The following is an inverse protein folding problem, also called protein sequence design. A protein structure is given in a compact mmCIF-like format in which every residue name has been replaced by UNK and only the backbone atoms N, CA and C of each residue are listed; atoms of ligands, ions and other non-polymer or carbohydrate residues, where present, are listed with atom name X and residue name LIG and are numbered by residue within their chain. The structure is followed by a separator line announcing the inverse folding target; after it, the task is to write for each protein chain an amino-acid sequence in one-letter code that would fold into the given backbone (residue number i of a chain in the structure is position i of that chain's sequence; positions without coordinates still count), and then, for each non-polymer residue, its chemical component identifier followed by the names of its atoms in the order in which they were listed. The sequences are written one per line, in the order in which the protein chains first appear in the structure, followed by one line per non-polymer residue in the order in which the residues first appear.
data_IF_987562424423
#
_entry.id   IF_987562424423
#
_cell.length_a   1.000
_cell.length_b   1.000
_cell.length_c   1.000
_cell.angle_alpha   90.00
_cell.angle_beta   90.00
_cell.angle_gamma   90.00
#
_symmetry.space_group_name_H-M   'P 1'
#
loop_
_entity.id
_entity.type
_entity.pdbx_description
1 polymer ?
#
# COMPACT_ATOMS: atom_id res chain seq x y z
N UNK A 1 44.44 0.34 -0.26
CA UNK A 1 43.29 0.45 -1.27
C UNK A 1 43.09 -0.90 -1.19
N UNK A 2 41.76 -1.21 -0.42
CA UNK A 2 41.53 -2.47 -0.01
C UNK A 2 39.80 -2.80 -0.78
N UNK A 3 40.12 -3.40 -1.90
CA UNK A 3 38.65 -4.46 -2.71
C UNK A 3 38.43 -5.09 -1.48
N UNK A 4 37.20 -4.93 -1.28
CA UNK A 4 36.22 -5.64 -0.23
C UNK A 4 34.90 -5.60 -1.19
N UNK A 5 34.79 -6.61 -2.14
CA UNK A 5 33.78 -7.65 -2.69
C UNK A 5 33.31 -8.63 -1.58
N UNK A 6 32.04 -7.52 -0.74
CA UNK A 6 31.27 -8.59 -0.21
C UNK A 6 30.24 -9.00 -0.86
N UNK A 7 30.35 -10.08 -1.72
CA UNK A 7 29.12 -11.24 -2.01
C UNK A 7 28.52 -11.85 -1.11
N UNK A 8 27.41 -11.12 -0.20
CA UNK A 8 26.52 -12.41 0.72
C UNK A 8 25.85 -12.61 -0.01
N UNK A 9 25.13 -13.49 -0.76
CA UNK A 9 23.79 -14.45 -1.36
C UNK A 9 23.24 -15.38 0.31
N UNK A 10 22.24 -14.55 0.59
CA UNK A 10 21.12 -15.46 1.50
C UNK A 10 20.39 -14.44 1.97
N UNK A 11 19.30 -14.67 1.12
CA UNK A 11 17.23 -14.45 1.19
C UNK A 11 17.74 -12.70 1.95
N UNK A 12 18.55 -12.08 1.46
CA UNK A 12 18.04 -10.18 1.64
C UNK A 12 16.28 -10.02 1.33
N UNK A 13 15.95 -9.14 2.13
CA UNK A 13 14.81 -8.63 1.61
C UNK A 13 14.92 -7.27 0.44
N UNK A 14 13.71 -7.20 -0.11
CA UNK A 14 14.51 -6.84 -1.67
C UNK A 14 14.12 -5.14 -1.15
N UNK A 15 15.61 -4.53 -2.01
CA UNK A 15 15.43 -2.80 -1.54
C UNK A 15 14.27 -2.06 -1.81
N UNK A 16 13.71 -1.08 -0.87
CA UNK A 16 12.45 -0.68 -1.64
C UNK A 16 12.39 -0.27 -2.81
N UNK A 17 13.32 0.35 -3.32
CA UNK A 17 13.24 0.48 -4.89
C UNK A 17 13.19 -0.31 -5.94
N UNK A 18 13.27 -1.27 -5.89
CA UNK A 18 13.41 -2.85 -6.42
C UNK A 18 11.78 -3.04 -6.21
N UNK A 19 11.60 -3.15 -5.28
CA UNK A 19 9.92 -3.82 -4.51
C UNK A 19 8.62 -2.66 -5.01
N UNK A 20 9.24 -1.44 -5.34
CA UNK A 20 7.97 -0.55 -6.28
C UNK A 20 8.39 -0.91 -7.36
N UNK A 21 9.09 -1.29 -7.77
CA UNK A 21 9.55 -2.30 -9.20
C UNK A 21 8.32 -3.55 -9.58
N UNK A 22 7.88 -4.19 -8.50
CA UNK A 22 7.49 -5.45 -8.20
C UNK A 22 5.60 -5.29 -7.99
N UNK A 23 5.45 -4.43 -7.38
CA UNK A 23 4.18 -4.05 -6.35
C UNK A 23 3.73 -2.80 -6.43
N UNK A 24 2.54 -2.41 -7.16
CA UNK A 24 2.38 -0.92 -7.11
C UNK A 24 1.97 -0.28 -6.22
N UNK A 25 2.12 1.05 -6.05
CA UNK A 25 1.92 1.93 -4.95
C UNK A 25 0.62 1.68 -3.91
N UNK A 26 -0.69 0.91 -4.70
CA UNK A 26 -1.75 0.74 -3.66
C UNK A 26 -1.68 -0.90 -3.28
N UNK A 27 -0.64 -1.77 -3.63
CA UNK A 27 -0.76 -3.21 -3.42
C UNK A 27 0.23 -2.78 -1.96
N UNK A 28 1.67 -1.70 -2.29
CA UNK A 28 1.88 -1.91 -1.30
C UNK A 28 1.42 -0.78 0.02
N UNK A 29 0.76 -0.06 -0.18
CA UNK A 29 -0.33 0.61 1.01
C UNK A 29 -1.36 -0.20 1.35
N UNK A 30 -1.64 -1.22 0.81
CA UNK A 30 -2.83 -2.46 1.22
C UNK A 30 -1.75 -3.51 2.45
N UNK A 31 -0.64 -3.72 1.86
CA UNK A 31 0.03 -4.80 2.35
C UNK A 31 0.82 -4.12 3.69
N UNK A 32 1.21 -2.21 3.56
CA UNK A 32 1.29 -1.58 4.51
C UNK A 32 0.23 -2.05 5.75
N UNK A 33 -1.26 -1.71 5.65
CA UNK A 33 -1.97 -1.29 6.03
C UNK A 33 -2.50 -2.76 6.79
N UNK A 34 -2.05 -3.61 6.37
CA UNK A 34 -2.45 -5.36 6.80
C UNK A 34 -1.33 -5.44 7.99
N UNK A 35 -0.26 -5.37 7.71
CA UNK A 35 1.43 -5.66 8.56
C UNK A 35 1.03 -4.73 9.60
N UNK A 36 0.59 -3.59 9.79
CA UNK A 36 0.43 -2.62 11.02
C UNK A 36 -0.22 -3.25 12.11
N UNK A 37 -2.01 -3.50 11.24
CA UNK A 37 -2.93 -4.22 12.39
C UNK A 37 -2.33 -5.66 12.77
N UNK A 38 -1.66 -6.41 11.48
CA UNK A 38 -1.26 -7.78 12.05
C UNK A 38 -0.22 -8.30 12.83
N UNK A 39 0.69 -6.81 13.22
CA UNK A 39 1.86 -7.29 13.76
C UNK A 39 1.48 -5.86 15.18
N UNK A 40 0.08 -5.37 15.40
CA UNK A 40 -0.37 -4.69 16.29
C UNK A 40 0.61 -3.50 17.08
N UNK A 41 1.44 -2.66 15.36
CA UNK A 41 2.07 -1.61 16.09
C UNK A 41 0.72 -0.57 15.70
N UNK A 42 1.29 0.01 17.00
CA UNK A 42 -0.03 1.02 17.40
C UNK A 42 0.62 2.52 16.75
N UNK A 43 1.83 2.48 17.23
CA UNK A 43 2.57 3.55 16.81
C UNK A 43 2.05 3.97 14.95
N UNK A 44 1.57 3.27 14.13
CA UNK A 44 1.23 3.39 13.07
C UNK A 44 -0.56 3.27 12.43
N UNK A 45 -0.95 2.79 14.15
CA UNK A 45 -2.75 2.64 13.87
C UNK A 45 -3.07 4.54 13.22
N UNK A 46 -2.77 5.59 13.39
CA UNK A 46 -3.04 6.84 13.24
C UNK A 46 -3.40 6.68 11.73
N UNK A 47 -2.15 6.22 11.16
CA UNK A 47 -2.34 6.51 9.59
C UNK A 47 -2.88 5.34 9.09
N UNK A 48 -3.12 4.23 9.69
CA UNK A 48 -4.26 3.65 8.85
C UNK A 48 -6.06 4.09 9.09
N UNK A 49 -6.16 4.51 10.15
CA UNK A 49 -7.07 4.99 10.83
C UNK A 49 -7.75 6.61 9.79
N UNK A 50 -6.75 7.36 9.61
CA UNK A 50 -7.03 8.40 8.51
C UNK A 50 -7.22 7.79 7.31
N UNK A 51 -6.52 6.57 6.85
CA UNK A 51 -7.06 6.32 5.87
C UNK A 51 -8.63 5.56 5.25
N UNK A 52 -8.67 5.02 6.46
CA UNK A 52 -9.70 4.09 6.64
C UNK A 52 -11.36 4.81 6.38
N UNK A 53 -10.45 6.01 7.36
CA UNK A 53 -12.42 7.23 7.44
C UNK A 53 -11.79 8.14 5.87
N UNK A 54 -11.01 8.20 5.63
CA UNK A 54 -10.71 8.60 3.60
C UNK A 54 -11.45 7.43 2.91
N UNK A 55 -11.58 6.52 2.69
CA UNK A 55 -11.97 5.30 1.82
C UNK A 55 -12.99 5.53 2.37
N UNK A 56 -13.45 5.02 3.25
CA UNK A 56 -14.83 4.65 3.66
C UNK A 56 -15.80 6.13 3.79
N UNK A 57 -15.42 7.17 3.85
CA UNK A 57 -16.29 8.34 3.56
C UNK A 57 -16.33 8.91 1.98
N UNK A 58 -15.45 8.47 1.39
CA UNK A 58 -15.45 8.34 -0.56
C UNK A 58 -16.17 7.39 -1.07
N UNK A 59 -15.82 6.18 -0.67
CA UNK A 59 -16.91 4.93 -1.02
C UNK A 59 -17.57 4.39 0.09
N UNK A 60 -18.58 4.84 0.75
CA UNK A 60 -19.30 4.27 2.10
C UNK A 60 -19.90 3.28 1.26
N UNK A 61 -19.98 2.42 0.08
CA UNK A 61 -20.54 0.74 0.20
C UNK A 61 -19.07 0.04 -0.12
N UNK A 62 -17.90 0.50 0.32
CA UNK A 62 -16.73 -0.43 0.66
C UNK A 62 -16.74 -1.15 2.12
N UNK A 63 -17.69 -1.02 3.11
CA UNK A 63 -18.12 -1.29 4.25
C UNK A 63 -19.46 -1.11 4.92
N UNK A 64 -20.35 -1.58 5.69
CA UNK A 64 -21.22 -1.15 6.04
C UNK A 64 -21.31 -0.02 7.40
N UNK A 65 -22.21 0.72 7.36
CA UNK A 65 -21.67 1.81 8.35
C UNK A 65 -21.55 1.19 10.08
N UNK A 66 -21.53 0.18 10.27
CA UNK A 66 -21.23 -0.65 11.56
C UNK A 66 -20.10 -1.29 11.56
N UNK A 67 -19.29 -1.31 10.44
CA UNK A 67 -17.96 -2.21 10.07
C UNK A 67 -17.35 -1.06 10.02
N UNK A 68 -16.97 -0.15 8.92
CA UNK A 68 -16.47 1.33 9.47
C UNK A 68 -16.53 2.10 10.62
N UNK A 69 -17.07 2.36 11.70
CA UNK A 69 -17.52 2.69 12.83
C UNK A 69 -16.41 1.97 13.48
N UNK A 70 -17.22 0.41 14.08
CA UNK A 70 -15.67 -0.43 14.68
C UNK A 70 -14.56 -0.41 14.23
N UNK A 71 -14.23 -0.55 13.17
CA UNK A 71 -13.16 -0.12 12.65
C UNK A 71 -12.05 0.87 13.39
N UNK A 72 -13.22 2.18 12.93
CA UNK A 72 -12.40 3.57 13.02
C UNK A 72 -11.82 3.67 14.49
N UNK A 73 -13.49 3.33 15.48
CA UNK A 73 -13.24 3.72 16.57
C UNK A 73 -12.50 2.75 17.41
N UNK A 74 -12.22 1.18 17.17
CA UNK A 74 -11.53 0.24 17.40
C UNK A 74 -10.00 0.37 17.32
N UNK A 75 -9.29 1.27 16.40
CA UNK A 75 -8.16 1.99 15.85
C UNK A 75 -7.66 2.92 16.84
N UNK A 76 -8.76 3.80 17.09
CA UNK A 76 -8.86 4.86 18.39
C UNK A 76 -8.51 4.94 19.51
N UNK A 77 -9.85 3.74 20.21
CA UNK A 77 -9.61 3.26 21.07
C UNK A 77 -8.08 2.46 21.14
N UNK A 78 -7.57 1.90 20.66
CA UNK A 78 -6.04 1.16 21.04
C UNK A 78 -4.82 2.30 20.98
N UNK A 79 -4.83 3.26 20.61
CA UNK A 79 -3.89 4.78 20.40
C UNK A 79 -4.20 5.12 21.78
N UNK A 80 -5.29 5.39 22.41
CA UNK A 80 -5.47 6.19 23.50
C UNK A 80 -5.14 5.09 24.42
N UNK A 81 -5.60 4.11 24.58
CA UNK A 81 -4.93 2.82 25.36
C UNK A 81 -3.66 2.99 25.82
N UNK A 82 -3.04 3.13 24.50
CA UNK A 82 -1.92 3.15 24.63
C UNK A 82 -1.05 3.90 25.23
N UNK A 83 -1.35 5.45 25.22
CA UNK A 83 -0.91 6.31 25.32
C UNK A 83 -1.44 5.87 26.99
N UNK A 84 -2.32 5.99 27.47
CA UNK A 84 -3.03 5.96 28.93
C UNK A 84 -1.96 4.75 29.46
N UNK A 85 -1.21 3.63 28.46
CA UNK A 85 -0.14 2.81 30.08
C UNK A 85 1.06 3.18 29.71
N UNK A 86 1.32 3.53 28.82
CA UNK A 86 2.90 3.77 28.61
C UNK A 86 3.74 4.89 28.86
N UNK A 87 2.69 6.05 28.75
CA UNK A 87 3.28 7.61 28.64
C UNK A 87 3.19 8.08 30.09
N UNK A 88 3.64 8.87 30.96
CA UNK A 88 4.22 8.74 32.26
C UNK A 88 4.47 10.35 32.73
N UNK A 89 3.77 11.46 32.67
CA UNK A 89 2.82 11.29 32.71
C UNK A 89 1.67 11.52 31.31
N UNK A 90 0.39 10.60 31.14
CA UNK A 90 0.01 10.74 30.29
C UNK A 90 -0.04 11.99 29.33
N UNK A 91 -0.29 12.05 27.80
CA UNK A 91 -0.53 13.46 27.24
C UNK A 91 -1.81 13.79 27.29
N UNK A 92 -2.34 14.12 28.18
CA UNK A 92 -3.50 14.61 28.11
C UNK A 92 -4.35 15.09 26.95
N UNK A 93 -3.38 16.28 26.17
CA UNK A 93 -3.94 16.78 25.24
C UNK A 93 -4.03 16.26 24.10
N UNK A 94 -3.11 15.44 23.67
CA UNK A 94 -3.42 14.35 22.64
C UNK A 94 -4.62 13.29 22.83
N UNK A 95 -4.56 12.97 24.31
CA UNK A 95 -6.24 11.97 24.41
C UNK A 95 -7.06 12.53 24.33
N UNK A 96 -7.43 13.55 24.59
CA UNK A 96 -8.72 14.77 24.57
C UNK A 96 -8.83 15.02 23.51
N UNK A 97 -7.81 15.05 22.27
CA UNK A 97 -8.11 15.13 20.59
C UNK A 97 -8.46 14.64 20.12
N UNK A 98 -7.97 12.68 20.57
CA UNK A 98 -8.53 11.49 20.02
C UNK A 98 -10.13 11.47 20.72
N UNK A 99 -10.32 11.45 21.65
CA UNK A 99 -11.75 11.60 22.66
C UNK A 99 -12.42 12.73 21.60
N UNK A 100 -12.23 14.16 21.12
CA UNK A 100 -13.12 14.46 20.39
C UNK A 100 -13.27 14.22 19.16
N UNK A 101 -12.40 13.21 18.41
CA UNK A 101 -12.71 12.67 17.22
C UNK A 101 -13.43 11.19 17.35
N UNK A 102 -13.55 10.70 18.58
CA UNK A 102 -13.94 9.07 18.43
C UNK A 102 -15.62 9.70 18.33
N UNK A 103 -16.59 10.94 18.30
CA UNK A 103 -17.65 11.23 17.77
C UNK A 103 -17.49 11.41 16.03
N UNK A 104 -18.39 10.04 15.75
CA UNK A 104 -18.39 9.86 14.54
C UNK A 104 -19.73 10.47 14.07
N UNK A 105 -20.29 11.29 12.83
CA UNK A 105 -21.45 11.75 12.03
C UNK A 105 -22.37 10.39 11.97
N UNK A 106 -23.78 10.38 12.55
CA UNK A 106 -24.96 9.44 12.21
C UNK A 106 -25.42 10.11 11.31
N UNK A 107 -25.79 9.05 10.12
CA UNK A 107 -26.82 9.31 8.78
C UNK A 107 -27.71 8.94 9.58
N UNK A 108 -28.30 8.12 10.66
CA UNK A 108 -29.91 7.66 10.79
C UNK A 108 -30.23 7.09 11.70
N UNK A 109 -31.05 7.45 12.55
CA UNK A 109 -31.74 7.30 14.29
C UNK A 109 -31.26 5.68 14.93
N UNK A 110 -30.98 4.64 13.59
CA UNK A 110 -30.75 3.39 14.08
C UNK A 110 -29.57 2.54 14.73
N UNK A 111 -28.66 3.87 14.40
CA UNK A 111 -27.13 3.25 15.23
C UNK A 111 -26.92 3.65 16.55
N UNK A 112 -28.06 3.05 17.26
CA UNK A 112 -27.74 3.85 18.84
C UNK A 112 -26.58 2.96 19.80
N UNK A 113 -26.34 1.56 19.17
CA UNK A 113 -25.03 0.91 19.38
C UNK A 113 -23.77 1.36 19.26
N UNK A 114 -23.66 1.98 18.26
CA UNK A 114 -22.22 2.62 18.23
C UNK A 114 -21.85 3.82 19.19
N UNK A 115 -22.98 4.73 19.35
CA UNK A 115 -23.10 6.14 19.81
C UNK A 115 -22.81 5.60 21.63
N UNK A 116 -23.73 4.58 21.96
CA UNK A 116 -23.85 4.08 23.14
C UNK A 116 -22.39 3.85 23.53
N UNK A 117 -21.46 2.90 22.79
CA UNK A 117 -19.73 1.98 22.62
C UNK A 117 -19.03 3.49 23.12
N UNK A 118 -19.47 4.37 22.29
CA UNK A 118 -18.39 5.56 21.95
C UNK A 118 -18.46 6.46 23.50
N UNK A 119 -19.96 6.52 23.89
CA UNK A 119 -19.83 7.60 25.20
C UNK A 119 -19.35 6.27 25.94
N UNK A 120 -19.85 5.47 26.43
CA UNK A 120 -19.43 4.78 27.11
C UNK A 120 -17.60 4.84 27.36
N UNK A 121 -17.37 4.02 26.36
CA UNK A 121 -15.51 4.65 26.14
C UNK A 121 -14.87 6.20 26.48
N UNK A 122 -15.90 6.92 26.04
CA UNK A 122 -15.53 8.73 26.34
C UNK A 122 -15.40 8.61 27.57
N UNK A 123 -16.30 7.43 28.47
CA UNK A 123 -16.58 7.94 30.25
C UNK A 123 -15.83 7.04 30.63
N UNK A 124 -14.98 5.97 30.43
CA UNK A 124 -13.91 5.16 30.65
C UNK A 124 -12.67 5.49 30.25
N UNK A 125 -12.55 6.43 29.86
CA UNK A 125 -11.29 7.30 29.32
C UNK A 125 -11.30 8.33 30.33
N UNK A 126 -11.77 9.10 30.68
CA UNK A 126 -11.96 10.04 31.80
C UNK A 126 -11.74 9.48 32.63
N UNK A 127 -12.33 8.05 33.35
CA UNK A 127 -12.46 7.47 34.45
C UNK A 127 -10.77 7.36 34.44
N UNK A 128 -10.18 6.86 33.86
CA UNK A 128 -8.55 6.27 33.76
C UNK A 128 -7.61 6.95 33.66
N UNK A 129 -7.66 8.70 33.21
CA UNK A 129 -7.05 10.06 33.37
C UNK A 129 -7.21 9.95 34.91
N UNK A 130 -8.65 10.25 35.88
CA UNK A 130 -8.49 10.71 36.76
C UNK A 130 -7.97 9.96 37.74
N UNK A 131 -8.01 8.52 37.97
CA UNK A 131 -7.59 7.71 38.95
C UNK A 131 -6.29 6.96 38.70
N UNK A 132 -5.24 7.27 38.70
CA UNK A 132 -4.20 5.97 38.15
C UNK A 132 -3.78 4.55 39.13
N UNK A 133 -4.49 4.70 39.97
CA UNK A 133 -4.75 2.94 40.28
C UNK A 133 -6.20 2.34 40.40
N UNK A 134 -6.96 2.64 39.77
CA UNK A 134 -7.91 2.50 38.99
C UNK A 134 -7.36 2.32 37.39
N UNK A 135 -6.37 2.60 36.94
CA UNK A 135 -5.47 2.78 35.87
C UNK A 135 -4.51 1.78 35.74
N UNK A 136 -4.14 1.76 36.43
CA UNK A 136 -3.24 0.05 36.77
C UNK A 136 -4.23 -1.33 37.34
N UNK A 137 -5.06 -1.43 37.68
CA UNK A 137 -5.66 -2.20 37.30
C UNK A 137 -6.69 -2.58 36.51
N UNK A 138 -7.24 -1.67 35.30
CA UNK A 138 -7.28 -1.75 34.07
C UNK A 138 -6.78 -2.40 33.13
N UNK A 139 -4.97 -1.95 33.40
CA UNK A 139 -4.61 -2.45 32.27
C UNK A 139 -3.81 -3.90 32.98
N UNK A 140 -4.17 -4.33 34.10
CA UNK A 140 -3.99 -6.01 35.04
C UNK A 140 -4.93 -6.94 34.22
N UNK A 141 -6.07 -6.24 34.43
CA UNK A 141 -7.14 -7.14 35.26
C UNK A 141 -8.37 -7.12 33.54
N UNK A 142 -8.54 -5.80 33.09
CA UNK A 142 -9.86 -5.71 32.36
C UNK A 142 -9.05 -5.36 30.58
N UNK A 143 -8.58 -4.75 30.42
CA UNK A 143 -7.59 -5.01 28.99
C UNK A 143 -7.55 -6.02 28.39
N UNK A 144 -6.51 -6.99 29.17
CA UNK A 144 -6.16 -8.48 28.34
C UNK A 144 -7.47 -9.11 28.04
N UNK A 145 -8.94 -8.87 28.74
CA UNK A 145 -10.16 -9.16 28.49
C UNK A 145 -10.60 -8.92 27.78
N UNK A 146 -11.11 -7.60 27.34
CA UNK A 146 -11.81 -6.77 26.58
C UNK A 146 -11.35 -6.17 25.63
N UNK A 147 -9.99 -5.83 25.36
CA UNK A 147 -9.24 -5.46 24.50
C UNK A 147 -7.99 -6.26 23.89
N UNK A 148 -8.11 -7.69 24.57
CA UNK A 148 -6.89 -8.76 24.03
C UNK A 148 -6.86 -9.33 22.66
N UNK A 149 -6.75 -10.49 22.57
CA UNK A 149 -7.53 -11.33 21.44
C UNK A 149 -8.42 -11.26 20.39
N UNK A 150 -9.44 -11.52 21.06
CA UNK A 150 -10.75 -11.25 20.40
C UNK A 150 -11.05 -9.40 19.56
N UNK A 151 -10.36 -8.68 20.35
CA UNK A 151 -10.52 -7.54 19.40
C UNK A 151 -9.99 -6.95 18.59
N UNK A 152 -8.26 -7.68 19.14
CA UNK A 152 -7.11 -7.86 17.46
C UNK A 152 -7.66 -8.49 16.63
N UNK A 153 -8.36 -9.41 16.86
CA UNK A 153 -8.58 -10.53 15.59
C UNK A 153 -9.96 -9.56 15.00
N UNK A 154 -11.05 -9.04 15.65
CA UNK A 154 -11.92 -8.52 15.16
C UNK A 154 -11.57 -6.85 14.01
N UNK A 155 -10.17 -6.32 14.59
CA UNK A 155 -9.53 -5.36 13.82
C UNK A 155 -8.87 -5.63 12.45
N UNK A 156 -8.32 -7.14 12.60
CA UNK A 156 -7.99 -7.99 12.06
C UNK A 156 -9.04 -8.21 10.48
N UNK A 157 -9.95 -8.72 11.61
CA UNK A 157 -10.87 -9.09 10.16
C UNK A 157 -11.70 -7.96 9.13
N UNK A 158 -11.98 -6.88 9.97
CA UNK A 158 -12.32 -5.60 9.70
C UNK A 158 -11.70 -5.22 8.06
N UNK A 159 -9.97 -5.00 8.64
CA UNK A 159 -9.36 -4.96 7.87
C UNK A 159 -9.03 -5.54 6.84
N UNK A 160 -8.48 -6.56 6.59
CA UNK A 160 -8.92 -7.99 5.47
C UNK A 160 -9.94 -7.53 5.03
N UNK A 161 -11.16 -7.44 5.68
CA UNK A 161 -12.52 -6.91 4.45
C UNK A 161 -12.37 -5.76 3.80
N UNK A 162 -11.82 -5.09 4.15
CA UNK A 162 -11.72 -3.61 3.73
C UNK A 162 -10.68 -3.49 2.21
N UNK A 163 -9.59 -4.38 2.60
CA UNK A 163 -8.47 -4.45 1.73
C UNK A 163 -9.26 -5.07 0.32
N UNK A 164 -9.94 -6.43 0.75
CA UNK A 164 -10.74 -7.14 0.02
C UNK A 164 -11.08 -6.03 -1.48
N UNK A 165 -12.49 -5.68 -0.77
CA UNK A 165 -13.08 -4.66 -1.20
C UNK A 165 -11.91 -3.79 -2.29
N UNK A 166 -11.53 -2.83 -1.51
CA UNK A 166 -10.46 -2.35 -2.19
C UNK A 166 -9.68 -2.80 -3.30
N UNK A 167 -9.52 -4.00 -3.34
CA UNK A 167 -8.62 -4.65 -4.56
C UNK A 167 -9.31 -5.08 -5.71
N UNK A 168 -11.08 -5.30 -4.84
CA UNK A 168 -12.01 -5.63 -6.03
C UNK A 168 -12.17 -4.50 -6.77
N UNK A 169 -11.77 -3.63 -6.07
CA UNK A 169 -12.73 -2.12 -7.02
C UNK A 169 -11.49 -1.20 -7.42
N UNK A 170 -10.46 -1.85 -7.53
CA UNK A 170 -9.17 -1.05 -7.58
C UNK A 170 -8.12 -2.37 -8.33
N UNK A 171 -8.84 -2.81 -9.69
CA UNK A 171 -8.12 -4.48 -10.08
C UNK A 171 -7.19 -3.43 -10.93
N UNK A 172 -5.84 -4.54 -10.50
CA UNK A 172 -4.44 -3.72 -11.49
C UNK A 172 -4.73 -4.30 -13.22
N UNK A 173 -4.74 -3.25 -14.03
CA UNK A 173 -4.84 -3.25 -15.23
C UNK A 173 -4.13 -3.81 -16.07
N UNK A 174 -4.28 -5.00 -16.79
CA UNK A 174 -3.33 -5.86 -17.81
C UNK A 174 -2.45 -4.75 -18.59
N UNK A 175 -2.03 -5.16 -20.21
CA UNK A 175 -1.41 -4.67 -20.72
C UNK A 175 -2.09 -3.97 -22.11
N UNK A 176 -3.68 -4.84 -22.05
CA UNK A 176 -4.21 -3.89 -23.27
C UNK A 176 -5.42 -3.19 -23.20
N UNK A 177 -5.62 -3.43 -21.33
CA UNK A 177 -6.46 -2.35 -20.25
C UNK A 177 -5.69 -0.47 -20.53
N UNK A 178 -3.85 -0.71 -20.04
CA UNK A 178 -3.27 -0.07 -19.83
C UNK A 178 -2.78 0.58 -21.07
N UNK A 179 -2.82 -0.08 -22.22
CA UNK A 179 -3.09 0.62 -23.62
C UNK A 179 -4.03 1.18 -24.08
N UNK A 180 -5.59 0.99 -24.00
CA UNK A 180 -6.40 1.76 -24.06
C UNK A 180 -6.40 3.17 -23.03
N UNK A 181 -6.07 3.43 -22.05
CA UNK A 181 -6.12 4.39 -21.22
C UNK A 181 -4.40 5.39 -21.48
N UNK A 182 -3.73 4.90 -22.27
CA UNK A 182 -2.52 5.95 -22.47
C UNK A 182 -2.63 5.98 -24.06
N UNK A 183 -2.85 5.31 -25.15
CA UNK A 183 -2.94 5.60 -26.22
C UNK A 183 -3.75 6.83 -27.10
N UNK A 184 -4.14 7.49 -26.29
CA UNK A 184 -5.09 8.77 -26.23
C UNK A 184 -4.30 9.71 -26.55
N UNK A 185 -3.38 10.20 -25.91
CA UNK A 185 -2.68 11.53 -25.38
C UNK A 185 -1.41 11.12 -25.43
N UNK A 186 -0.58 11.87 -26.47
CA UNK A 186 0.88 11.97 -26.73
C UNK A 186 1.55 12.56 -25.52
N UNK A 187 1.42 13.41 -24.49
CA UNK A 187 1.91 14.11 -23.49
C UNK A 187 1.24 12.56 -22.14
N UNK A 188 0.92 12.15 -22.02
CA UNK A 188 0.34 10.76 -21.58
C UNK A 188 1.17 9.76 -21.61
N UNK A 189 1.81 9.46 -23.36
CA UNK A 189 2.78 8.28 -23.56
C UNK A 189 4.12 9.00 -23.37
N UNK A 190 4.35 10.27 -23.22
CA UNK A 190 5.80 10.57 -23.39
C UNK A 190 6.14 10.65 -21.86
N UNK A 191 4.71 11.22 -20.85
CA UNK A 191 5.38 11.23 -19.13
C UNK A 191 5.25 9.00 -18.86
N UNK A 192 4.51 8.41 -19.14
CA UNK A 192 4.79 6.89 -19.32
C UNK A 192 6.67 6.52 -19.23
N UNK A 193 7.00 6.92 -20.53
CA UNK A 193 8.50 7.04 -20.79
C UNK A 193 9.47 7.23 -19.59
N UNK A 194 9.18 8.47 -19.12
CA UNK A 194 9.47 8.84 -17.60
C UNK A 194 9.49 8.20 -16.94
N UNK A 195 8.73 6.99 -16.56
CA UNK A 195 9.00 5.79 -15.74
C UNK A 195 9.71 4.74 -15.31
N UNK A 196 10.42 5.02 -16.70
CA UNK A 196 11.41 3.69 -16.80
C UNK A 196 12.29 3.71 -15.53
N UNK A 197 12.43 2.44 -15.23
CA UNK A 197 12.94 2.67 -13.71
C UNK A 197 14.85 2.83 -14.11
N UNK A 198 15.07 3.19 -12.76
CA UNK A 198 16.76 2.76 -12.78
C UNK A 198 17.25 1.77 -13.12
N UNK A 199 18.34 1.75 -14.25
CA UNK A 199 18.82 -0.07 -14.47
C UNK A 199 19.64 -0.56 -13.08
N UNK A 200 19.68 -0.39 -12.31
CA UNK A 200 20.22 -0.62 -11.05
C UNK A 200 19.31 -1.34 -10.10
N UNK A 201 17.97 -0.19 -10.04
CA UNK A 201 17.43 -1.30 -9.20
C UNK A 201 16.40 -2.56 -10.10
N UNK A 202 16.09 -2.12 -11.39
CA UNK A 202 15.56 -3.28 -12.55
C UNK A 202 16.93 -4.62 -12.76
N UNK A 203 17.98 -4.09 -12.52
CA UNK A 203 18.74 -5.38 -12.30
C UNK A 203 18.39 -6.11 -10.74
N UNK A 204 18.45 -5.51 -9.98
CA UNK A 204 18.51 -6.22 -8.59
C UNK A 204 17.35 -6.62 -8.34
N UNK A 205 16.19 -6.39 -8.95
CA UNK A 205 14.71 -7.22 -9.26
C UNK A 205 14.87 -8.20 -10.19
N UNK A 206 15.30 -8.15 -11.23
CA UNK A 206 15.20 -9.24 -12.32
C UNK A 206 16.20 -10.57 -11.81
N UNK A 207 17.55 -10.15 -11.05
CA UNK A 207 18.31 -11.24 -10.66
C UNK A 207 18.14 -11.88 -9.27
N UNK A 208 17.03 -11.48 -8.29
CA UNK A 208 16.56 -11.50 -7.53
C UNK A 208 15.27 -12.56 -7.88
N UNK A 209 14.46 -12.39 -8.81
CA UNK A 209 13.86 -13.40 -8.89
C UNK A 209 14.19 -14.68 -10.27
N UNK A 210 15.62 -14.48 -10.61
CA UNK A 210 15.91 -15.44 -11.42
C UNK A 210 16.75 -16.18 -10.22
N UNK A 211 16.90 -16.12 -9.41
CA UNK A 211 17.35 -16.76 -8.15
C UNK A 211 16.82 -17.47 -7.23
N UNK A 212 15.25 -17.02 -7.02
CA UNK A 212 13.84 -17.87 -6.87
C UNK A 212 13.66 -18.74 -8.21
N UNK A 213 13.85 -18.87 -9.04
CA UNK A 213 13.86 -19.73 -10.49
C UNK A 213 12.01 -19.86 -10.83
N UNK A 214 11.78 -18.53 -10.58
CA UNK A 214 10.95 -17.83 -11.21
C UNK A 214 10.34 -18.09 -12.60
N UNK A 215 11.72 -18.10 -13.59
CA UNK A 215 11.57 -18.56 -15.38
C UNK A 215 10.89 -19.83 -15.20
N UNK A 216 9.46 -19.82 -15.51
CA UNK A 216 9.18 -21.27 -16.28
C UNK A 216 8.94 -20.39 -17.62
N UNK A 217 9.87 -21.41 -18.70
CA UNK A 217 9.92 -20.80 -20.02
C UNK A 217 8.76 -21.65 -20.63
N UNK A 218 7.66 -20.96 -20.22
CA UNK A 218 6.19 -21.32 -21.18
C UNK A 218 5.75 -20.76 -22.28
N UNK A 219 6.50 -19.57 -22.44
CA UNK A 219 5.71 -18.44 -23.79
C UNK A 219 7.00 -17.76 -24.07
N UNK A 220 7.89 -18.63 -24.85
CA UNK A 220 8.78 -18.51 -26.76
C UNK A 220 7.71 -18.09 -27.56
N UNK A 221 8.29 -16.72 -27.85
CA UNK A 221 7.93 -16.32 -29.04
C UNK A 221 9.31 -17.06 -29.68
N UNK A 222 8.53 -17.32 -31.03
CA UNK A 222 9.68 -18.00 -32.02
C UNK A 222 10.51 -17.02 -32.77
N UNK A 223 11.58 -17.74 -32.26
CA UNK A 223 12.94 -16.68 -33.07
C UNK A 223 12.68 -15.99 -34.38
N UNK A 224 11.89 -16.71 -35.25
CA UNK A 224 11.63 -16.32 -36.88
C UNK A 224 11.10 -14.90 -36.41
N UNK A 225 9.64 -14.78 -35.47
CA UNK A 225 9.40 -13.44 -35.17
C UNK A 225 10.66 -12.05 -35.31
N UNK A 226 11.29 -12.39 -34.78
CA UNK A 226 12.47 -11.10 -34.91
C UNK A 226 13.72 -11.19 -35.86
N UNK A 227 13.08 -12.08 -36.93
CA UNK A 227 14.58 -12.04 -37.84
C UNK A 227 14.22 -11.00 -38.97
N UNK A 228 12.44 -10.68 -39.36
CA UNK A 228 12.40 -9.04 -40.18
C UNK A 228 13.57 -8.07 -40.11
N UNK A 229 13.47 -8.09 -38.50
CA UNK A 229 13.77 -6.41 -37.68
C UNK A 229 15.22 -6.72 -38.68
N UNK A 230 16.01 -7.76 -38.38
CA UNK A 230 17.76 -7.59 -38.47
C UNK A 230 17.95 -7.81 -39.83
N UNK A 231 17.21 -8.52 -40.64
CA UNK A 231 17.00 -8.48 -42.26
C UNK A 231 16.78 -6.94 -43.01
N UNK A 232 16.18 -6.34 -41.94
CA UNK A 232 15.94 -5.09 -42.63
C UNK A 232 17.20 -3.69 -41.82
N UNK A 233 17.47 -4.01 -40.66
CA UNK A 233 18.70 -3.28 -40.05
C UNK A 233 19.89 -3.70 -40.83
N UNK A 234 19.99 -4.83 -41.85
CA UNK A 234 20.82 -5.36 -42.63
C UNK A 234 21.15 -4.67 -44.13
N UNK A 235 19.74 -4.06 -44.33
CA UNK A 235 19.63 -3.07 -45.50
C UNK A 235 20.60 -2.35 -45.61
N UNK A 236 21.40 -3.15 -46.76
CA UNK A 236 22.14 -1.88 -47.76
C UNK A 236 21.34 -1.03 -49.53
N UNK A 237 21.35 0.28 -49.16
CA UNK A 237 21.30 0.86 -50.53
C UNK A 237 22.15 0.28 -51.34
N UNK A 238 21.65 -0.05 -52.68
CA UNK A 238 22.29 -0.10 -53.84
C UNK A 238 23.10 1.50 -54.41
N UNK A 239 24.04 1.60 -54.51
CA UNK A 239 25.31 3.26 -55.21
C UNK A 239 24.10 3.65 -56.18
N UNK A 240 23.88 4.96 -55.81
CA UNK A 240 23.42 5.56 -56.95
C UNK A 240 24.26 5.44 -58.32
N UNK A 241 24.39 4.80 -59.91
CA UNK A 241 25.22 5.61 -60.52
C UNK A 241 25.81 6.63 -60.69
N UNK A 242 26.88 7.01 -61.03
CA UNK A 242 27.43 8.67 -60.99
C UNK A 242 26.42 9.21 -62.27
N UNK A 243 26.36 10.17 -62.28
CA UNK A 243 25.39 10.81 -63.21
C UNK A 243 26.14 10.95 -64.97
N UNK A 244 25.25 10.52 -65.83
CA UNK A 244 26.03 10.58 -66.99
C UNK A 244 26.79 11.89 -67.17
N UNK A 245 28.62 11.64 -67.98
CA UNK A 245 29.04 12.70 -68.09
C UNK A 245 28.69 14.34 -68.60
N UNK A 246 28.84 15.02 -68.49
CA UNK A 246 28.01 16.37 -69.17
C UNK A 246 28.65 16.19 -70.94
N UNK A 247 27.70 16.57 -71.59
CA UNK A 247 27.32 16.55 -73.05
C UNK A 247 28.92 17.05 -73.79
N UNK A 248 29.84 16.60 -74.23
CA UNK A 248 30.79 18.01 -75.00
C UNK A 248 30.59 19.07 -75.31
N UNK A 249 31.16 20.20 -75.22
CA UNK A 249 30.69 21.66 -75.80
C UNK A 249 30.66 21.43 -77.12
N UNK A 250 30.53 22.20 -77.94
CA UNK A 250 29.80 22.45 -79.11
C UNK A 250 30.83 22.12 -80.46
#
# INVERSE_FOLDING_TARGET
MDRRSSTTGAGGALPMASLRLLASPLQLTYSYIWQVIRQRNVKHYGKVEEFVTMVTQTVPELMTFKQSAQLILGLRARIILDLLQYDNPPDAKAIQTLVNKLKVPISSGKETEVEKSQTNFMVLVQHLLKNPTERKRFFQEVFPVQYGSKFDTALQTLTAGLVCQMEKLLPVPNLSQLGAMISMDSNVLNACGGIIPDPGDLKTLLLHKQSKGVFSVKATVSNSVGDCVLSSLAFMPKPVPPPPPPPPPP
#
